data_IF_197749756027
#
_entry.id   IF_197749756027
#
_cell.length_a   1.000
_cell.length_b   1.000
_cell.length_c   1.000
_cell.angle_alpha   90.00
_cell.angle_beta   90.00
_cell.angle_gamma   90.00
#
_symmetry.space_group_name_H-M   'P 1'
#
loop_
_entity.id
_entity.type
_entity.pdbx_description
1 polymer ?
#
# COMPACT_ATOMS: atom_id res chain seq x y z
N UNK A 1 -8.90 -0.97 6.85
CA UNK A 1 -9.59 -1.10 5.72
C UNK A 1 -8.50 -2.43 4.60
N UNK A 2 -9.74 -2.19 3.53
CA UNK A 2 -8.95 -3.42 2.23
C UNK A 2 -8.31 -2.51 1.80
N UNK A 3 -6.84 -3.26 1.69
CA UNK A 3 -5.90 -2.69 0.75
C UNK A 3 -6.86 -2.30 -0.86
N UNK A 4 -6.86 -1.62 -0.98
CA UNK A 4 -7.38 -1.30 -2.56
C UNK A 4 -7.01 -0.70 -3.29
N UNK A 5 -7.04 -1.30 -4.54
CA UNK A 5 -6.46 -0.07 -5.91
C UNK A 5 -7.43 0.62 -5.98
N UNK A 6 -7.29 2.07 -5.90
CA UNK A 6 -8.39 2.73 -6.32
C UNK A 6 -8.61 3.30 -7.88
N UNK A 7 -7.35 2.97 -8.49
CA UNK A 7 -7.18 2.73 -9.99
C UNK A 7 -7.56 2.20 -10.52
N UNK A 8 -7.80 1.38 -11.19
CA UNK A 8 -7.96 0.58 -12.28
C UNK A 8 -7.78 0.42 -13.33
N UNK A 9 -7.74 1.41 -13.67
CA UNK A 9 -7.59 1.59 -15.36
C UNK A 9 -5.63 1.59 -16.05
N UNK A 10 -5.89 1.08 -16.81
CA UNK A 10 -4.57 0.85 -17.55
C UNK A 10 -4.15 2.18 -18.35
N UNK A 11 -5.21 3.52 -17.91
CA UNK A 11 -5.63 4.68 -19.04
C UNK A 11 -4.21 5.32 -18.65
N UNK A 12 -3.38 5.74 -19.89
CA UNK A 12 -2.31 6.39 -19.77
C UNK A 12 -2.29 7.88 -19.01
N UNK A 13 -3.53 8.64 -18.96
CA UNK A 13 -4.13 9.46 -18.76
C UNK A 13 -3.80 9.90 -16.86
N UNK A 14 -3.70 9.17 -16.27
CA UNK A 14 -3.53 9.16 -14.67
C UNK A 14 -2.38 9.70 -14.62
N UNK A 15 -1.37 9.51 -15.44
CA UNK A 15 0.60 9.83 -15.45
C UNK A 15 0.49 10.90 -15.48
N UNK A 16 0.84 12.50 -14.95
CA UNK A 16 1.31 13.69 -15.39
C UNK A 16 2.82 13.39 -16.32
N UNK A 17 2.94 14.96 -16.43
CA UNK A 17 4.39 14.92 -17.14
C UNK A 17 5.96 14.64 -16.06
N UNK A 18 6.58 14.04 -16.36
CA UNK A 18 8.36 14.14 -16.04
C UNK A 18 8.68 12.98 -15.77
N UNK A 19 9.88 12.86 -15.07
CA UNK A 19 10.46 11.41 -15.40
C UNK A 19 9.84 10.13 -14.73
N UNK A 20 8.86 10.38 -13.80
CA UNK A 20 7.66 9.30 -13.49
C UNK A 20 6.46 8.52 -14.19
N UNK A 21 6.57 9.61 -15.16
CA UNK A 21 5.20 9.57 -16.03
C UNK A 21 4.82 7.91 -16.39
N UNK A 22 3.81 7.50 -16.34
CA UNK A 22 3.16 6.25 -16.48
C UNK A 22 3.75 4.87 -15.73
N UNK A 23 4.80 5.35 -14.29
CA UNK A 23 5.01 4.59 -13.41
C UNK A 23 3.64 4.51 -12.57
N UNK A 24 3.47 3.30 -12.10
CA UNK A 24 2.32 3.08 -11.36
C UNK A 24 2.16 2.70 -10.18
N UNK A 25 2.46 3.25 -8.95
CA UNK A 25 2.58 2.86 -7.81
C UNK A 25 1.55 2.31 -6.46
N UNK A 26 1.87 1.92 -5.40
CA UNK A 26 1.30 1.71 -4.25
C UNK A 26 2.19 1.76 -3.19
N UNK A 27 1.47 2.52 -1.95
CA UNK A 27 1.96 3.51 -1.18
C UNK A 27 1.26 1.82 0.08
N UNK A 28 2.24 1.82 1.46
CA UNK A 28 1.62 1.15 2.44
C UNK A 28 0.82 2.25 2.97
N UNK A 29 0.13 1.21 3.95
CA UNK A 29 -1.31 2.00 4.24
C UNK A 29 -1.25 3.41 5.62
N UNK A 30 0.29 3.08 6.21
CA UNK A 30 0.36 4.08 6.92
C UNK A 30 1.06 5.46 6.14
N UNK A 31 0.80 5.40 5.17
CA UNK A 31 1.40 6.51 4.41
C UNK A 31 0.47 7.19 4.08
N UNK A 32 -0.15 8.73 4.60
CA UNK A 32 -0.94 9.49 4.25
C UNK A 32 -0.92 9.73 2.91
N UNK A 33 -2.26 9.63 2.18
CA UNK A 33 -2.87 10.09 0.69
C UNK A 33 -4.27 10.57 0.85
N UNK A 34 -4.05 12.23 0.66
CA UNK A 34 -4.91 13.60 0.57
C UNK A 34 -6.45 12.85 -0.07
N UNK A 35 -7.71 12.95 0.76
CA UNK A 35 -8.81 12.15 0.66
C UNK A 35 -9.03 11.08 1.02
N UNK A 36 -8.02 10.08 1.64
CA UNK A 36 -8.21 8.37 1.74
C UNK A 36 -7.74 8.76 3.27
N UNK A 37 -8.25 7.14 3.89
CA UNK A 37 -7.92 7.00 4.98
C UNK A 37 -7.08 6.03 5.61
N UNK A 38 -6.47 6.35 6.53
CA UNK A 38 -5.42 5.43 6.75
C UNK A 38 -5.76 4.38 8.22
N UNK A 39 -5.49 3.25 7.29
CA UNK A 39 -5.86 2.35 8.84
C UNK A 39 -4.79 1.89 9.74
N UNK A 40 -3.32 2.39 9.20
CA UNK A 40 -2.05 1.60 10.03
C UNK A 40 -2.08 -0.35 10.88
N UNK A 41 -3.06 -0.81 9.37
CA UNK A 41 -3.36 -1.91 9.98
C UNK A 41 -4.55 -2.57 11.05
N UNK A 42 -5.16 -1.20 11.29
CA UNK A 42 -6.20 -1.34 12.35
C UNK A 42 -7.34 -0.64 11.84
N UNK A 43 -8.52 -1.83 12.22
CA UNK A 43 -10.29 -1.72 11.96
C UNK A 43 -10.18 -0.29 12.78
N UNK A 44 -10.02 -0.49 13.80
CA UNK A 44 -10.42 0.82 15.35
C UNK A 44 -9.83 2.17 14.67
N UNK A 45 -8.65 1.88 14.19
CA UNK A 45 -7.95 2.98 14.09
C UNK A 45 -8.54 3.74 12.70
N UNK A 46 -8.88 2.58 11.71
CA UNK A 46 -9.53 3.41 10.29
C UNK A 46 -10.70 3.95 10.89
N UNK A 47 -11.95 3.16 11.58
CA UNK A 47 -13.40 3.71 11.64
C UNK A 47 -12.94 5.09 12.40
N UNK A 48 -12.13 5.12 13.94
CA UNK A 48 -12.03 6.91 14.51
C UNK A 48 -11.34 7.86 13.42
N UNK A 49 -10.77 7.56 13.00
CA UNK A 49 -10.02 8.07 11.95
C UNK A 49 -10.91 9.27 10.85
N UNK A 50 -10.87 10.41 10.19
CA UNK A 50 -11.39 10.76 8.92
C UNK A 50 -10.15 10.62 7.52
N UNK A 51 -10.84 10.79 6.54
CA UNK A 51 -9.68 10.78 5.41
C UNK A 51 -8.68 12.22 5.99
N UNK A 52 -7.69 11.81 5.05
CA UNK A 52 -6.57 12.46 5.20
C UNK A 52 -6.49 13.67 4.80
N UNK A 53 -6.17 14.68 5.41
CA UNK A 53 -5.81 16.07 4.60
C UNK A 53 -5.26 16.74 3.73
N UNK A 54 -3.88 15.86 4.15
CA UNK A 54 -2.85 15.97 3.24
C UNK A 54 -1.93 14.79 2.74
N UNK A 55 -1.50 14.79 1.97
CA UNK A 55 -0.55 13.47 1.07
C UNK A 55 0.70 13.95 1.99
N UNK A 56 1.47 12.84 2.45
CA UNK A 56 2.46 12.75 2.73
C UNK A 56 3.73 12.75 1.85
N UNK A 57 5.26 14.14 1.78
CA UNK A 57 5.43 14.70 1.36
C UNK A 57 6.32 13.72 0.82
N UNK A 58 6.78 12.52 0.92
CA UNK A 58 7.41 12.10 0.11
C UNK A 58 6.75 11.22 -1.03
N UNK A 59 5.31 11.15 -0.64
CA UNK A 59 4.39 10.43 -2.49
C UNK A 59 4.04 11.81 -2.88
N UNK A 60 3.99 12.84 -2.54
CA UNK A 60 3.73 14.06 -2.87
C UNK A 60 4.85 14.41 -4.33
N UNK A 61 6.11 14.27 -3.63
CA UNK A 61 7.14 14.52 -4.74
C UNK A 61 7.59 13.29 -6.13
N UNK A 62 6.60 12.35 -5.41
CA UNK A 62 6.79 11.26 -6.94
C UNK A 62 4.99 11.88 -7.87
N UNK A 63 4.06 11.99 -7.18
CA UNK A 63 3.17 12.78 -7.87
C UNK A 63 3.65 13.55 -8.71
N UNK A 64 4.25 14.52 -8.19
CA UNK A 64 4.55 15.54 -9.06
C UNK A 64 5.16 15.58 -10.15
N UNK A 65 6.24 14.27 -9.84
CA UNK A 65 6.82 13.89 -11.30
C UNK A 65 6.30 13.01 -11.99
N UNK A 66 4.93 12.79 -11.87
CA UNK A 66 4.35 12.19 -13.15
C UNK A 66 4.13 11.07 -12.36
N UNK A 67 3.94 10.38 -11.20
CA UNK A 67 4.12 8.78 -11.17
C UNK A 67 2.68 8.79 -10.65
N UNK A 68 1.81 7.65 -10.90
CA UNK A 68 0.29 7.59 -10.61
C UNK A 68 -0.26 6.60 -9.32
N UNK A 69 -0.52 7.14 -8.12
CA UNK A 69 -0.79 6.24 -7.15
C UNK A 69 -1.80 5.49 -7.16
N UNK A 70 -1.83 4.50 -7.57
CA UNK A 70 -3.25 3.48 -7.76
C UNK A 70 -4.00 3.16 -6.30
N UNK A 71 -3.09 3.15 -5.18
CA UNK A 71 -3.79 2.33 -4.02
C UNK A 71 -2.94 2.25 -2.93
N UNK A 72 -3.22 1.91 -1.79
CA UNK A 72 -2.66 1.20 -0.54
C UNK A 72 -2.58 -0.05 -0.14
N UNK A 73 -1.57 -0.64 0.06
CA UNK A 73 -0.98 -2.00 0.29
C UNK A 73 -1.41 -2.19 1.90
N UNK A 74 -1.92 -4.05 2.29
CA UNK A 74 -2.11 -4.18 3.52
C UNK A 74 -0.88 -4.16 4.10
N UNK A 75 -0.85 -4.16 5.41
CA UNK A 75 0.31 -4.15 6.33
C UNK A 75 0.00 -4.78 7.91
N UNK A 76 1.05 -5.18 8.71
CA UNK A 76 0.80 -5.40 10.18
C UNK A 76 0.21 -4.48 11.06
N UNK A 77 -0.91 -4.29 12.10
CA UNK A 77 -1.31 -3.56 12.76
C UNK A 77 0.05 -2.97 13.48
N UNK A 78 0.31 -1.77 13.16
CA UNK A 78 0.97 -0.74 13.77
C UNK A 78 2.27 -1.09 14.05
N UNK A 79 3.08 -1.46 12.70
CA UNK A 79 4.34 -1.85 12.62
C UNK A 79 4.77 -3.09 13.17
N UNK A 80 3.65 -3.97 14.00
CA UNK A 80 4.09 -5.11 14.68
C UNK A 80 4.47 -5.97 13.88
N UNK A 81 6.01 -6.73 13.97
CA UNK A 81 6.62 -7.88 13.67
C UNK A 81 5.43 -9.34 13.77
N UNK A 82 4.75 -9.52 12.85
CA UNK A 82 3.37 -10.69 12.91
C UNK A 82 3.90 -11.69 12.47
N UNK A 83 3.18 -12.85 12.44
CA UNK A 83 3.53 -13.97 12.02
C UNK A 83 2.01 -14.81 11.44
N UNK A 84 2.25 -15.25 10.61
CA UNK A 84 1.39 -15.98 10.00
C UNK A 84 0.27 -16.02 10.75
N UNK A 85 -1.24 -15.42 10.62
CA UNK A 85 -2.54 -15.22 11.95
C UNK A 85 -2.25 -14.57 12.37
N UNK A 86 -1.40 -13.53 12.63
CA UNK A 86 -1.78 -12.81 14.03
C UNK A 86 -2.41 -11.46 13.64
N UNK A 87 -2.69 -11.25 12.40
CA UNK A 87 -3.52 -10.21 12.19
C UNK A 87 -4.64 -9.95 12.40
N UNK A 88 -4.50 -9.90 13.84
CA UNK A 88 -6.03 -9.95 14.55
C UNK A 88 -7.29 -9.27 13.55
N UNK A 89 -7.30 -8.38 12.80
CA UNK A 89 -8.41 -7.28 12.55
C UNK A 89 -8.45 -7.94 11.04
N UNK A 90 -7.54 -8.55 10.65
CA UNK A 90 -7.61 -8.64 9.08
C UNK A 90 -6.76 -10.27 8.66
N UNK A 91 -6.83 -10.71 7.23
CA UNK A 91 -6.25 -11.77 6.64
C UNK A 91 -4.47 -11.07 6.45
N UNK A 92 -3.68 -11.88 7.05
CA UNK A 92 -2.32 -11.57 6.38
C UNK A 92 -1.94 -12.36 4.99
N UNK A 93 -1.49 -10.81 4.02
CA UNK A 93 -1.53 -10.46 2.40
C UNK A 93 -0.76 -12.12 1.90
N UNK A 94 -0.93 -12.97 1.28
CA UNK A 94 -0.47 -14.58 0.04
C UNK A 94 0.56 -13.51 -0.70
N UNK A 95 1.54 -14.21 -0.34
CA UNK A 95 2.64 -13.90 -1.46
C UNK A 95 2.88 -15.31 -1.92
N UNK A 96 2.57 -14.75 -3.64
CA UNK A 96 2.07 -15.76 -4.59
C UNK A 96 3.07 -16.43 -4.91
N UNK A 97 4.35 -15.93 -4.17
CA UNK A 97 5.61 -16.88 -5.31
C UNK A 97 6.27 -17.87 -3.79
N UNK A 98 5.66 -17.81 -2.45
CA UNK A 98 5.98 -18.96 -1.33
C UNK A 98 4.97 -19.95 -1.22
N UNK A 99 5.56 -21.08 -0.35
CA UNK A 99 4.23 -21.91 -0.18
C UNK A 99 3.18 -21.12 0.70
N UNK A 100 2.49 -21.22 0.36
CA UNK A 100 1.03 -20.63 1.02
C UNK A 100 1.07 -20.83 2.58
N UNK A 101 1.93 -21.64 3.23
CA UNK A 101 1.72 -22.50 4.43
C UNK A 101 2.86 -21.98 5.53
N UNK A 102 3.98 -20.53 4.82
CA UNK A 102 5.21 -20.33 5.10
C UNK A 102 4.89 -18.77 4.96
N UNK A 103 4.23 -17.97 4.21
CA UNK A 103 4.39 -17.15 3.47
C UNK A 103 3.72 -15.99 4.16
N UNK A 104 3.39 -15.85 4.86
CA UNK A 104 2.32 -15.16 5.82
C UNK A 104 3.28 -14.03 6.96
N UNK A 105 4.21 -13.74 6.47
CA UNK A 105 5.45 -13.28 7.86
C UNK A 105 5.67 -11.61 7.41
N UNK A 106 5.56 -10.79 8.84
CA UNK A 106 6.61 -9.57 8.45
C UNK A 106 6.21 -8.06 8.84
N UNK A 107 6.61 -7.27 8.47
CA UNK A 107 5.64 -5.83 8.95
C UNK A 107 5.08 -5.15 7.44
N UNK A 108 5.83 -5.82 6.07
CA UNK A 108 5.65 -5.15 4.82
C UNK A 108 4.64 -6.51 3.81
N UNK A 109 4.07 -7.17 4.24
CA UNK A 109 4.06 -8.52 3.33
C UNK A 109 2.94 -7.96 2.46
N UNK A 110 2.13 -7.15 2.68
CA UNK A 110 1.25 -6.46 1.46
C UNK A 110 1.33 -5.61 0.08
N UNK A 111 2.71 -4.99 0.82
CA UNK A 111 3.74 -4.79 -0.15
C UNK A 111 4.78 -5.51 -1.54
N UNK A 112 5.03 -6.83 -0.86
CA UNK A 112 5.72 -7.53 -1.33
C UNK A 112 4.67 -8.08 -2.11
N UNK A 113 3.60 -8.41 -1.73
CA UNK A 113 2.36 -9.53 -2.57
C UNK A 113 1.78 -8.90 -3.08
N UNK A 114 1.65 -7.19 -3.13
CA UNK A 114 1.14 -6.66 -4.31
C UNK A 114 1.79 -6.36 -5.86
N UNK A 115 3.84 -6.35 -5.43
CA UNK A 115 3.94 -6.13 -6.08
C UNK A 115 4.26 -7.08 -7.11
N UNK A 116 4.25 -8.39 -6.56
CA UNK A 116 4.25 -9.75 -7.66
C UNK A 116 3.55 -10.24 -7.72
N UNK A 117 2.09 -9.60 -7.34
CA UNK A 117 0.90 -10.32 -7.81
C UNK A 117 0.07 -9.61 -9.33
N UNK A 118 0.66 -8.31 -9.29
CA UNK A 118 -0.19 -7.43 -9.96
C UNK A 118 0.53 -7.13 -11.14
N UNK A 119 0.87 -7.38 -12.83
CA UNK A 119 1.15 -6.95 -13.64
C UNK A 119 1.13 -5.48 -14.08
N UNK A 120 0.21 -4.80 -13.18
CA UNK A 120 0.08 -3.60 -13.09
C UNK A 120 0.88 -2.68 -12.41
N UNK A 121 1.64 -2.89 -11.79
CA UNK A 121 2.15 -2.55 -10.45
C UNK A 121 3.20 -2.48 -10.47
N UNK A 122 4.24 -0.52 -10.96
CA UNK A 122 5.79 -1.44 -11.17
C UNK A 122 6.28 -0.80 -9.89
N UNK A 123 6.08 -0.46 -8.87
CA UNK A 123 6.94 -0.39 -7.87
C UNK A 123 5.82 0.08 -6.52
N UNK A 124 6.37 -0.18 -5.48
CA UNK A 124 5.38 0.33 -4.19
C UNK A 124 6.67 0.99 -2.95
N UNK A 125 5.57 1.85 -2.34
CA UNK A 125 6.66 2.94 -1.02
C UNK A 125 6.30 2.08 -0.01
N UNK A 126 7.36 1.87 0.68
CA UNK A 126 6.91 1.17 2.12
C UNK A 126 7.67 2.10 3.32
N UNK A 127 7.44 1.74 4.45
CA UNK A 127 8.41 2.20 5.32
C UNK A 127 9.15 0.90 5.74
N UNK A 128 10.50 1.37 6.38
CA UNK A 128 11.33 0.48 7.17
C UNK A 128 11.65 1.05 8.67
N UNK A 129 11.62 0.38 9.48
CA UNK A 129 11.63 0.60 10.70
C UNK A 129 12.55 -1.01 11.54
N UNK A 130 13.12 -0.41 12.89
CA UNK A 130 14.02 -1.81 13.14
C UNK A 130 12.73 -2.51 14.59
#
# INVERSE_FOLDING_TARGET
MPSQIYISSRDPKTSGNGPLAGIRMLIKDNIHLKGIKTSAGSLEFYNANGPQKKTAECVQILIDKGAAILGKTKMAPFWKWEESGAYGDYEAPLNPRADPKKSRRGKIPGCAAAITSYDCIDAVISTDSM
#
